data_IF_061403320793
#
_entry.id   IF_061403320793
#
_cell.length_a   1.000
_cell.length_b   1.000
_cell.length_c   1.000
_cell.angle_alpha   90.00
_cell.angle_beta   90.00
_cell.angle_gamma   90.00
#
_symmetry.space_group_name_H-M   'P 1'
#
loop_
_entity.id
_entity.type
_entity.pdbx_description
1 polymer ?
#
# COMPACT_ATOMS: atom_id res chain seq x y z
N UNK A 1 -31.31 22.18 -60.70
CA UNK A 1 -31.24 22.64 -59.53
C UNK A 1 -33.22 23.05 -59.12
N UNK A 2 -32.72 21.96 -57.62
CA UNK A 2 -34.02 21.89 -57.05
C UNK A 2 -33.80 21.01 -55.81
N UNK A 3 -33.42 21.23 -54.65
CA UNK A 3 -32.99 21.18 -53.36
C UNK A 3 -34.06 20.08 -52.75
N UNK A 4 -33.67 19.12 -51.41
CA UNK A 4 -34.76 18.41 -50.74
C UNK A 4 -35.69 18.91 -50.12
N UNK A 5 -36.96 18.22 -50.03
CA UNK A 5 -37.99 18.42 -49.73
C UNK A 5 -37.97 18.49 -48.37
N UNK A 6 -39.08 20.30 -47.62
CA UNK A 6 -39.19 20.59 -46.22
C UNK A 6 -39.95 19.29 -45.51
N UNK A 7 -39.41 19.29 -44.42
CA UNK A 7 -39.78 18.28 -43.25
C UNK A 7 -40.73 18.97 -42.76
N UNK A 8 -41.72 18.12 -42.93
CA UNK A 8 -43.21 18.89 -42.11
C UNK A 8 -43.34 17.99 -40.38
N UNK A 9 -42.70 19.57 -39.93
CA UNK A 9 -42.62 19.71 -38.23
C UNK A 9 -44.21 19.60 -38.04
N UNK A 10 -44.52 18.28 -37.22
CA UNK A 10 -46.23 18.03 -37.04
C UNK A 10 -46.34 18.98 -35.50
N UNK A 11 -47.69 18.71 -35.24
CA UNK A 11 -48.05 20.00 -33.81
C UNK A 11 -46.90 19.89 -32.93
N UNK A 12 -46.33 19.16 -32.59
CA UNK A 12 -45.52 18.85 -31.26
C UNK A 12 -44.01 19.13 -31.78
N UNK A 13 -43.38 19.14 -32.71
CA UNK A 13 -42.47 19.73 -33.08
C UNK A 13 -41.47 21.14 -32.35
N UNK A 14 -42.15 21.53 -31.54
CA UNK A 14 -41.65 22.69 -30.74
C UNK A 14 -42.16 23.07 -29.74
N UNK A 15 -42.28 22.02 -28.69
CA UNK A 15 -42.26 21.49 -27.25
C UNK A 15 -40.83 21.99 -26.85
N UNK A 16 -40.42 22.93 -26.70
CA UNK A 16 -39.26 23.27 -25.70
C UNK A 16 -38.92 22.24 -24.21
N UNK A 17 -38.46 21.38 -24.46
CA UNK A 17 -38.12 20.54 -23.00
C UNK A 17 -38.40 21.38 -21.99
N UNK A 18 -39.07 20.63 -20.72
CA UNK A 18 -38.52 21.62 -19.33
C UNK A 18 -37.09 22.08 -19.64
N UNK A 19 -37.11 23.54 -19.46
CA UNK A 19 -35.79 23.99 -18.83
C UNK A 19 -35.61 23.46 -17.42
N UNK A 20 -34.01 22.53 -17.90
CA UNK A 20 -33.99 22.13 -16.15
C UNK A 20 -33.13 23.54 -15.20
N UNK A 21 -34.09 23.83 -14.84
CA UNK A 21 -34.03 24.90 -13.62
C UNK A 21 -32.84 24.71 -12.61
N UNK A 22 -31.93 24.92 -12.46
CA UNK A 22 -30.48 24.11 -11.36
C UNK A 22 -31.07 24.51 -10.51
N UNK A 23 -31.11 23.36 -9.83
CA UNK A 23 -31.73 23.29 -8.44
C UNK A 23 -30.86 24.36 -7.50
N UNK A 24 -31.63 24.89 -6.57
CA UNK A 24 -31.13 26.19 -5.60
C UNK A 24 -30.30 25.47 -4.86
N UNK A 25 -28.39 26.17 -5.02
CA UNK A 25 -27.24 25.79 -3.95
C UNK A 25 -28.22 25.48 -2.59
N UNK A 26 -27.83 24.13 -2.25
CA UNK A 26 -28.37 23.52 -0.48
C UNK A 26 -27.67 24.64 0.28
N UNK A 27 -28.37 24.60 1.65
CA UNK A 27 -28.22 25.68 2.33
C UNK A 27 -26.83 25.25 3.24
N UNK A 28 -25.90 26.07 3.36
CA UNK A 28 -24.75 25.17 4.10
C UNK A 28 -24.65 25.53 5.06
N UNK A 29 -25.14 24.65 6.17
CA UNK A 29 -25.13 24.39 7.64
C UNK A 29 -23.61 24.96 7.86
N UNK A 30 -23.42 26.03 8.89
CA UNK A 30 -22.28 26.60 9.32
C UNK A 30 -21.96 25.76 10.63
N UNK A 31 -22.88 25.76 11.50
CA UNK A 31 -22.35 24.32 12.09
C UNK A 31 -21.42 22.81 11.41
N UNK A 32 -22.25 22.36 10.38
CA UNK A 32 -21.17 20.84 9.78
C UNK A 32 -19.94 21.56 9.58
N UNK A 33 -19.66 22.80 9.05
CA UNK A 33 -18.35 23.43 8.19
C UNK A 33 -17.51 23.57 9.57
N UNK A 34 -17.73 24.03 10.49
CA UNK A 34 -17.20 23.99 12.26
C UNK A 34 -16.94 22.98 12.65
N UNK A 35 -17.80 21.88 12.88
CA UNK A 35 -17.38 20.66 13.28
C UNK A 35 -16.64 19.94 12.93
N UNK A 36 -17.04 19.58 11.35
CA UNK A 36 -15.65 19.22 10.67
C UNK A 36 -14.27 19.69 10.60
N UNK A 37 -14.18 20.79 10.65
CA UNK A 37 -13.47 21.57 10.94
C UNK A 37 -12.18 21.65 12.27
N UNK A 38 -13.07 21.70 13.38
CA UNK A 38 -12.71 21.30 14.88
C UNK A 38 -12.44 19.70 14.74
N UNK A 39 -13.01 18.41 14.15
CA UNK A 39 -12.75 17.10 14.20
C UNK A 39 -11.43 17.17 13.49
N UNK A 40 -11.15 17.57 12.17
CA UNK A 40 -9.99 17.85 11.65
C UNK A 40 -8.64 18.23 12.15
N UNK A 41 -8.95 19.05 13.29
CA UNK A 41 -8.15 19.49 14.10
C UNK A 41 -7.89 18.93 15.33
N UNK A 42 -8.67 17.91 15.25
CA UNK A 42 -8.49 17.27 16.76
C UNK A 42 -7.59 16.01 16.05
N UNK A 43 -7.74 15.17 14.99
CA UNK A 43 -7.37 14.23 14.17
C UNK A 43 -6.29 14.61 14.18
N UNK A 44 -5.32 15.84 13.34
CA UNK A 44 -4.02 16.18 13.49
C UNK A 44 -3.31 16.50 14.60
N UNK A 45 -3.79 16.91 15.44
CA UNK A 45 -3.34 17.15 17.12
C UNK A 45 -3.06 15.42 17.74
N UNK A 46 -3.62 14.76 17.65
CA UNK A 46 -3.95 13.54 18.05
C UNK A 46 -2.63 12.82 17.21
N UNK A 47 -2.71 12.76 15.87
CA UNK A 47 -1.61 12.27 15.15
C UNK A 47 -0.18 12.57 15.28
N UNK A 48 -0.16 14.00 15.73
CA UNK A 48 1.32 14.80 16.61
C UNK A 48 1.71 14.40 17.39
N UNK A 49 0.38 14.27 18.50
CA UNK A 49 0.91 13.52 19.54
C UNK A 49 1.18 12.11 19.89
N UNK A 50 1.06 11.51 18.96
CA UNK A 50 0.91 10.19 18.76
C UNK A 50 2.58 9.72 17.88
N UNK A 51 2.61 11.05 17.08
CA UNK A 51 3.92 10.62 16.29
C UNK A 51 5.46 11.27 17.29
N UNK A 52 5.10 12.32 18.30
CA UNK A 52 6.01 12.35 19.37
C UNK A 52 6.32 11.77 20.56
N UNK A 53 5.28 10.54 20.45
CA UNK A 53 4.89 9.42 21.77
C UNK A 53 6.39 8.73 21.82
N UNK A 54 6.36 8.48 22.87
CA UNK A 54 7.94 7.90 23.14
C UNK A 54 7.83 6.35 22.98
N UNK A 55 6.93 5.62 22.77
CA UNK A 55 6.27 4.37 22.68
C UNK A 55 6.67 4.35 20.93
N UNK A 56 6.15 5.15 20.03
CA UNK A 56 5.90 5.19 18.77
C UNK A 56 7.56 5.07 18.45
N UNK A 57 8.49 6.06 18.92
CA UNK A 57 9.94 6.24 18.30
C UNK A 57 10.72 4.72 19.50
N UNK A 58 10.24 4.42 20.09
CA UNK A 58 11.13 2.50 20.61
C UNK A 58 10.80 2.08 19.28
N UNK A 59 9.82 1.59 19.26
CA UNK A 59 9.10 0.90 18.30
C UNK A 59 9.66 0.80 16.72
N UNK A 60 9.98 2.14 16.26
CA UNK A 60 10.28 2.52 15.34
C UNK A 60 12.23 2.08 15.10
N UNK A 61 12.52 2.58 16.29
CA UNK A 61 14.31 2.16 16.20
C UNK A 61 14.61 0.93 16.68
N UNK A 62 13.44 0.35 17.88
CA UNK A 62 13.28 -1.96 17.06
C UNK A 62 13.18 -2.49 16.00
N UNK A 63 12.15 -1.96 15.49
CA UNK A 63 11.82 -2.55 14.04
C UNK A 63 12.90 -2.08 13.41
N UNK A 64 13.90 -0.55 13.24
CA UNK A 64 14.93 -0.85 12.11
C UNK A 64 16.18 -1.76 12.71
N UNK A 65 16.48 -1.54 13.81
CA UNK A 65 17.92 -3.01 14.60
C UNK A 65 16.97 -4.06 13.80
N UNK A 66 16.26 -4.65 14.12
CA UNK A 66 15.20 -6.01 13.58
C UNK A 66 15.26 -6.34 11.98
N UNK A 67 15.04 -5.18 11.50
CA UNK A 67 15.30 -5.15 10.07
C UNK A 67 16.32 -6.08 8.99
N UNK A 68 17.54 -5.37 9.48
CA UNK A 68 18.59 -6.47 8.93
C UNK A 68 19.11 -7.96 9.74
N UNK A 69 18.97 -7.89 10.38
CA UNK A 69 19.04 -8.57 11.47
C UNK A 69 18.03 -10.13 11.07
N UNK A 70 16.69 -9.53 11.01
CA UNK A 70 15.67 -10.10 10.21
C UNK A 70 15.89 -11.08 9.00
N UNK A 71 16.23 -10.25 7.95
CA UNK A 71 16.59 -10.30 6.61
C UNK A 71 17.62 -11.40 6.97
N UNK A 72 18.72 -10.77 7.71
CA UNK A 72 19.88 -11.86 7.63
C UNK A 72 19.93 -13.28 8.32
N UNK A 73 18.58 -13.80 9.38
CA UNK A 73 18.37 -15.00 9.79
C UNK A 73 17.73 -15.63 9.00
N UNK A 74 16.86 -14.74 7.91
CA UNK A 74 16.44 -15.33 7.10
C UNK A 74 16.70 -16.03 6.04
N UNK A 75 17.83 -15.40 5.36
CA UNK A 75 18.78 -15.95 4.47
C UNK A 75 19.17 -16.69 4.95
N UNK A 76 20.17 -17.24 6.04
CA UNK A 76 21.29 -18.07 6.70
C UNK A 76 19.92 -19.18 6.61
N UNK A 77 18.59 -19.44 7.20
CA UNK A 77 18.16 -20.44 7.16
C UNK A 77 17.52 -20.56 5.64
N UNK A 78 17.38 -20.39 4.72
CA UNK A 78 16.50 -20.79 3.10
C UNK A 78 18.24 -20.71 2.13
N UNK A 79 19.23 -20.87 3.26
CA UNK A 79 20.83 -21.12 2.30
C UNK A 79 20.94 -22.50 2.87
N UNK A 80 21.01 -22.29 4.37
CA UNK A 80 21.14 -23.97 5.26
C UNK A 80 20.16 -25.04 4.87
N UNK A 81 19.15 -24.89 4.18
CA UNK A 81 18.27 -25.47 3.10
C UNK A 81 18.16 -26.21 2.24
N UNK A 82 18.70 -24.86 1.26
CA UNK A 82 19.14 -25.21 -0.03
C UNK A 82 20.76 -25.43 -0.33
N UNK A 83 21.24 -26.08 0.40
CA UNK A 83 22.99 -26.17 0.75
C UNK A 83 22.17 -27.57 1.06
N UNK A 84 21.34 -28.13 1.90
CA UNK A 84 21.16 -29.60 2.21
C UNK A 84 20.49 -30.05 1.18
N UNK A 85 19.65 -29.34 0.77
CA UNK A 85 18.70 -30.23 -0.38
C UNK A 85 19.24 -29.83 -1.73
N UNK A 86 20.90 -29.00 -1.97
CA UNK A 86 21.41 -28.89 -3.16
C UNK A 86 20.52 -27.86 -4.10
N UNK A 87 19.77 -27.23 -3.75
CA UNK A 87 18.88 -26.44 -5.04
C UNK A 87 18.94 -24.83 -4.28
N UNK A 88 19.00 -24.09 -5.61
CA UNK A 88 18.90 -22.45 -5.35
C UNK A 88 20.44 -21.67 -5.77
N UNK A 89 20.36 -20.86 -5.11
CA UNK A 89 21.72 -19.96 -5.12
C UNK A 89 22.72 -20.34 -4.02
N UNK A 90 22.50 -21.05 -2.90
CA UNK A 90 23.31 -21.31 -2.05
C UNK A 90 23.37 -23.31 -2.36
N UNK A 91 23.09 -23.48 -3.55
CA UNK A 91 22.94 -25.27 -3.88
C UNK A 91 25.18 -25.15 -3.56
N UNK A 92 24.91 -26.69 -3.01
CA UNK A 92 26.64 -27.41 -2.82
C UNK A 92 26.64 -28.26 -3.79
N UNK A 93 26.02 -28.63 -4.66
CA UNK A 93 26.50 -29.16 -6.04
C UNK A 93 27.02 -28.69 -6.98
N UNK A 94 28.30 -29.71 -7.01
CA UNK A 94 29.54 -29.51 -7.89
C UNK A 94 30.99 -29.54 -6.32
N UNK A 95 30.35 -29.41 -5.38
CA UNK A 95 31.68 -29.67 -4.29
C UNK A 95 31.99 -31.05 -4.27
N UNK A 96 33.22 -30.94 -3.27
CA UNK A 96 33.52 -32.35 -2.65
C UNK A 96 32.62 -32.41 -0.92
N UNK A 97 32.43 -33.52 -0.91
CA UNK A 97 31.54 -34.15 0.28
C UNK A 97 32.35 -33.73 1.33
N UNK A 98 33.39 -33.14 1.80
CA UNK A 98 34.13 -32.26 2.91
C UNK A 98 33.94 -30.95 2.87
N UNK A 99 33.91 -30.20 1.40
CA UNK A 99 33.62 -29.14 1.34
C UNK A 99 32.17 -28.77 1.58
N UNK A 100 31.14 -29.50 1.09
CA UNK A 100 29.61 -29.84 1.91
C UNK A 100 29.10 -29.72 3.02
N UNK A 101 29.88 -30.67 3.93
CA UNK A 101 29.97 -30.44 5.43
C UNK A 101 29.95 -29.88 5.77
N UNK A 102 31.57 -29.32 5.26
CA UNK A 102 32.50 -27.74 6.20
C UNK A 102 31.23 -26.64 5.67
N UNK A 103 31.00 -26.01 4.32
CA UNK A 103 29.99 -25.21 4.25
C UNK A 103 28.41 -25.45 5.45
N UNK A 104 28.03 -26.80 5.38
CA UNK A 104 26.70 -26.88 6.11
C UNK A 104 26.90 -26.19 7.35
N UNK A 105 28.06 -26.69 8.06
CA UNK A 105 28.34 -26.81 9.12
C UNK A 105 28.39 -25.70 10.10
N UNK A 106 29.03 -24.60 8.93
CA UNK A 106 28.86 -22.96 8.86
C UNK A 106 27.81 -22.54 9.05
N UNK A 107 26.50 -22.68 8.67
CA UNK A 107 25.55 -22.08 8.35
C UNK A 107 24.67 -22.66 9.14
N UNK A 108 24.69 -23.65 10.06
CA UNK A 108 24.28 -24.47 11.48
C UNK A 108 24.32 -23.28 12.22
N UNK A 109 25.97 -23.34 12.52
CA UNK A 109 26.58 -22.44 13.41
C UNK A 109 25.56 -20.67 13.27
N UNK A 110 25.27 -20.40 12.32
CA UNK A 110 25.33 -18.81 12.11
C UNK A 110 23.50 -18.95 12.32
N UNK A 111 22.66 -19.83 12.17
CA UNK A 111 21.38 -20.33 12.34
C UNK A 111 21.31 -20.61 13.61
N UNK A 112 22.12 -21.07 14.77
CA UNK A 112 22.06 -21.86 15.99
C UNK A 112 21.23 -23.19 16.06
N UNK A 113 21.88 -24.14 15.05
CA UNK A 113 21.87 -25.32 15.39
C UNK A 113 23.42 -26.14 15.09
#
# INVERSE_FOLDING_TARGET
SSGPPQVSAGILSGSTGLESVPAPPMPRLEFLDKWNAENQRKYAENDSRFKSSKVLKELLEKSKQNKEKNEREIQDKYCLRGAEWGVGDCSTVGMTDQEKEDFITELRKRVGE
#
